data_IF_779017040178
#
_entry.id   IF_779017040178
#
_cell.length_a   1.000
_cell.length_b   1.000
_cell.length_c   1.000
_cell.angle_alpha   90.00
_cell.angle_beta   90.00
_cell.angle_gamma   90.00
#
_symmetry.space_group_name_H-M   'P 1'
#
loop_
_entity.id
_entity.type
_entity.pdbx_description
1 polymer ?
#
# COMPACT_ATOMS: atom_id res chain seq x y z
N UNK A 1 -7.84 1.63 -3.78
CA UNK A 1 -7.18 0.50 -4.59
C UNK A 1 -7.64 1.27 -5.75
N UNK A 2 -6.39 0.85 -7.01
CA UNK A 2 -6.31 1.70 -8.87
C UNK A 2 -6.59 -0.10 -9.53
N UNK A 3 -6.16 -0.93 -8.81
CA UNK A 3 -5.69 -2.45 -9.70
C UNK A 3 -7.36 -3.36 -8.94
N UNK A 4 -7.71 -3.88 -10.10
CA UNK A 4 -9.04 -4.93 -9.63
C UNK A 4 -8.34 -6.16 -9.20
N UNK A 5 -9.16 -6.44 -8.20
CA UNK A 5 -8.52 -8.25 -7.39
C UNK A 5 -8.18 -9.26 -8.89
N UNK A 6 -8.87 -9.20 -9.98
CA UNK A 6 -8.69 -10.21 -10.99
C UNK A 6 -7.41 -10.07 -11.63
N UNK A 7 -6.49 -9.00 -11.98
CA UNK A 7 -5.90 -8.39 -12.53
C UNK A 7 -4.22 -8.81 -11.79
N UNK A 8 -4.39 -8.29 -10.13
CA UNK A 8 -3.78 -8.71 -8.90
C UNK A 8 -3.08 -10.33 -9.26
N UNK A 9 -4.25 -11.36 -9.06
CA UNK A 9 -4.26 -12.45 -9.31
C UNK A 9 -3.70 -12.97 -10.57
N UNK A 10 -4.26 -12.43 -12.05
CA UNK A 10 -2.91 -12.77 -13.18
C UNK A 10 -1.91 -12.44 -13.29
N UNK A 11 -1.40 -11.66 -12.17
CA UNK A 11 0.08 -10.78 -12.16
C UNK A 11 0.47 -12.03 -11.33
N UNK A 12 0.46 -12.19 -10.53
CA UNK A 12 0.30 -13.10 -9.46
C UNK A 12 0.94 -14.52 -10.09
N UNK A 13 -0.07 -15.06 -10.58
CA UNK A 13 0.36 -16.16 -11.82
C UNK A 13 1.15 -16.55 -12.73
N UNK A 14 1.61 -14.96 -13.01
CA UNK A 14 2.58 -15.45 -13.87
C UNK A 14 4.29 -14.71 -13.55
N UNK A 15 4.44 -14.20 -12.49
CA UNK A 15 5.63 -14.04 -11.69
C UNK A 15 5.20 -15.52 -10.99
N UNK A 16 4.96 -15.99 -10.65
CA UNK A 16 5.27 -17.23 -9.90
C UNK A 16 5.65 -18.19 -10.71
N UNK A 17 4.98 -18.13 -11.92
CA UNK A 17 5.53 -18.73 -13.21
C UNK A 17 6.43 -18.52 -13.46
N UNK A 18 6.84 -17.36 -13.83
CA UNK A 18 8.47 -16.58 -13.74
C UNK A 18 9.43 -17.37 -13.42
N UNK A 19 9.06 -17.09 -11.99
CA UNK A 19 10.06 -17.81 -10.81
C UNK A 19 10.41 -19.30 -10.87
N UNK A 20 9.18 -20.04 -11.32
CA UNK A 20 9.45 -21.84 -11.49
C UNK A 20 10.03 -22.03 -12.70
N UNK A 21 10.14 -21.61 -13.87
CA UNK A 21 10.02 -21.74 -14.84
C UNK A 21 11.43 -21.26 -15.51
N UNK A 22 11.81 -20.30 -14.39
CA UNK A 22 13.25 -19.97 -14.43
C UNK A 22 13.84 -20.20 -13.36
N UNK A 23 13.93 -21.04 -12.71
CA UNK A 23 14.35 -21.81 -11.67
C UNK A 23 14.88 -20.70 -10.24
N UNK A 24 14.35 -19.05 -10.18
CA UNK A 24 15.02 -18.29 -9.83
C UNK A 24 14.58 -18.27 -7.98
N UNK A 25 14.06 -19.23 -7.74
CA UNK A 25 13.73 -19.73 -6.59
C UNK A 25 13.30 -21.54 -6.35
N UNK A 26 14.00 -21.75 -5.25
CA UNK A 26 13.67 -23.42 -4.91
C UNK A 26 12.62 -23.42 -3.79
N UNK A 27 11.74 -24.01 -4.03
CA UNK A 27 9.90 -24.16 -3.49
C UNK A 27 9.70 -25.42 -3.41
N UNK A 28 9.31 -25.95 -1.96
CA UNK A 28 9.10 -27.14 -1.63
C UNK A 28 7.77 -27.49 -1.69
N UNK A 29 7.07 -26.58 -1.80
CA UNK A 29 5.66 -26.56 -1.56
C UNK A 29 4.77 -26.27 -2.43
N UNK A 30 3.22 -26.59 -2.41
CA UNK A 30 2.75 -26.28 -3.32
C UNK A 30 2.39 -24.74 -4.16
N UNK A 31 2.53 -24.59 -5.46
CA UNK A 31 2.87 -23.44 -6.43
C UNK A 31 1.31 -22.46 -6.34
N UNK A 32 0.54 -23.11 -5.73
CA UNK A 32 -0.92 -22.50 -4.84
C UNK A 32 -0.70 -21.08 -3.76
N UNK A 33 0.01 -22.17 -3.10
CA UNK A 33 0.32 -21.27 -1.54
C UNK A 33 1.55 -20.31 -1.59
N UNK A 34 2.21 -20.24 -2.69
CA UNK A 34 2.97 -18.77 -3.27
C UNK A 34 2.70 -18.01 -3.78
N UNK A 35 1.62 -18.78 -4.75
CA UNK A 35 0.94 -17.53 -5.81
C UNK A 35 -0.40 -16.72 -4.55
N UNK A 36 -0.85 -17.14 -3.24
CA UNK A 36 -0.95 -16.34 -2.38
C UNK A 36 -0.57 -15.74 -1.74
N UNK A 37 0.51 -16.21 -1.04
CA UNK A 37 1.97 -15.17 -0.58
C UNK A 37 2.39 -13.74 -1.35
N UNK A 38 2.60 -14.06 -2.49
CA UNK A 38 2.75 -13.31 -3.84
C UNK A 38 1.91 -12.01 -3.61
N UNK A 39 0.07 -12.19 -3.59
CA UNK A 39 -0.62 -11.91 -3.92
C UNK A 39 -1.20 -11.38 -2.68
N UNK A 40 -0.97 -11.61 -1.55
CA UNK A 40 -0.66 -11.09 -0.24
C UNK A 40 0.28 -10.15 -0.18
N UNK A 41 1.86 -10.10 -0.68
CA UNK A 41 2.68 -8.98 -0.33
C UNK A 41 2.03 -7.63 -1.97
N UNK A 42 1.60 -8.23 -2.72
CA UNK A 42 1.54 -7.24 -3.43
C UNK A 42 0.10 -6.40 -3.27
N UNK A 43 -0.94 -6.79 -2.84
CA UNK A 43 -2.06 -6.05 -1.98
C UNK A 43 -1.71 -5.30 -0.98
N UNK A 44 -0.87 -5.98 -0.23
CA UNK A 44 -0.37 -5.34 0.96
C UNK A 44 0.42 -4.21 0.64
N UNK A 45 1.20 -3.76 -0.48
CA UNK A 45 2.25 -3.15 -1.24
C UNK A 45 1.25 -1.83 -1.77
N UNK A 46 0.04 -2.73 -2.33
CA UNK A 46 -1.10 -1.37 -2.98
C UNK A 46 -1.97 -0.99 -1.97
N UNK A 47 -2.12 -1.27 -0.53
CA UNK A 47 -2.59 -0.61 0.12
C UNK A 47 -1.93 0.10 1.07
N UNK A 48 -0.47 0.38 0.74
CA UNK A 48 -0.14 1.39 1.36
C UNK A 48 -0.08 2.84 1.17
N UNK A 49 -0.59 3.37 0.25
CA UNK A 49 -1.39 4.71 -0.20
C UNK A 49 -2.49 4.54 0.45
N UNK A 50 -3.45 3.97 0.81
CA UNK A 50 -5.04 3.61 1.25
C UNK A 50 -4.70 3.58 3.23
N UNK A 51 -4.15 2.58 3.37
CA UNK A 51 -3.34 3.18 4.89
C UNK A 51 -3.02 4.40 5.56
N UNK A 52 -1.75 4.67 4.46
CA UNK A 52 -1.43 6.34 5.01
C UNK A 52 -2.46 7.29 4.97
N UNK A 53 -3.36 7.28 3.81
CA UNK A 53 -4.44 8.29 3.46
C UNK A 53 -5.34 8.49 4.96
N UNK A 54 -5.51 7.02 5.15
CA UNK A 54 -6.89 6.49 6.38
C UNK A 54 -6.13 7.34 8.16
N UNK A 55 -4.49 6.86 8.13
CA UNK A 55 -4.07 7.47 9.31
C UNK A 55 -3.84 9.15 9.53
N UNK A 56 -3.80 9.67 8.01
CA UNK A 56 -3.81 11.30 7.95
C UNK A 56 -4.88 11.85 8.20
N UNK A 57 -5.75 11.16 8.10
CA UNK A 57 -7.07 11.61 8.81
C UNK A 57 -7.26 11.25 10.17
N UNK A 58 -7.10 10.41 10.35
CA UNK A 58 -7.13 9.89 11.96
C UNK A 58 -6.22 11.06 12.77
N UNK A 59 -4.85 11.34 12.46
CA UNK A 59 -4.45 11.93 12.77
C UNK A 59 -4.70 13.95 13.13
N UNK A 60 -5.48 14.39 11.71
CA UNK A 60 -6.21 15.45 11.14
C UNK A 60 -7.07 15.56 12.51
N UNK A 61 -8.46 14.93 12.58
CA UNK A 61 -9.51 14.54 13.00
C UNK A 61 -9.14 14.40 14.63
N UNK A 62 -8.26 13.54 15.12
CA UNK A 62 -7.06 14.17 16.58
C UNK A 62 -6.73 15.26 17.03
N UNK A 63 -6.64 16.36 15.91
CA UNK A 63 -6.26 17.43 15.87
C UNK A 63 -7.00 18.84 15.91
N UNK A 64 -8.58 18.79 15.49
CA UNK A 64 -9.68 19.60 15.03
C UNK A 64 -9.84 20.52 15.67
N UNK A 65 -9.56 20.92 16.99
CA UNK A 65 -10.14 21.58 18.01
C UNK A 65 -8.85 22.87 17.87
N UNK A 66 -7.49 22.32 17.62
CA UNK A 66 -6.15 23.70 17.17
C UNK A 66 -6.33 23.77 15.50
N UNK A 67 -7.43 23.53 14.94
CA UNK A 67 -7.47 23.40 12.91
C UNK A 67 -8.39 24.77 12.94
N UNK A 68 -9.15 24.45 13.43
CA UNK A 68 -10.97 25.17 13.57
C UNK A 68 -10.30 26.44 14.38
N UNK A 69 -9.35 27.21 14.99
CA UNK A 69 -8.86 28.37 15.40
C UNK A 69 -8.10 28.69 14.44
N UNK A 70 -7.64 28.40 13.85
CA UNK A 70 -6.19 28.65 13.10
C UNK A 70 -6.54 29.12 11.44
N UNK A 71 -8.00 28.94 10.77
CA UNK A 71 -8.12 28.57 9.49
C UNK A 71 -7.42 28.35 8.17
N UNK A 72 -6.92 27.05 9.12
CA UNK A 72 -5.73 26.27 7.87
C UNK A 72 -6.98 25.69 7.02
N UNK A 73 -6.81 25.48 5.84
CA UNK A 73 -7.35 24.63 4.82
C UNK A 73 -6.87 22.72 4.89
N UNK A 74 -7.87 22.61 5.49
CA UNK A 74 -7.87 21.10 5.82
C UNK A 74 -6.94 20.18 4.53
N UNK A 75 -7.63 20.73 3.66
CA UNK A 75 -6.50 20.03 2.18
C UNK A 75 -5.38 19.77 2.40
N UNK A 76 -4.99 21.41 2.46
CA UNK A 76 -3.33 21.91 2.59
C UNK A 76 -2.81 20.88 3.39
N UNK A 77 -3.03 20.58 4.72
CA UNK A 77 -2.84 20.51 5.70
C UNK A 77 -2.60 18.53 5.60
N UNK A 78 -3.54 18.51 5.00
CA UNK A 78 -3.49 16.78 4.91
C UNK A 78 -2.28 16.62 3.49
N UNK A 79 -2.09 17.02 2.97
CA UNK A 79 -0.75 17.18 1.76
C UNK A 79 0.50 17.29 2.58
N UNK A 80 0.27 18.29 3.75
CA UNK A 80 1.33 18.31 4.12
C UNK A 80 1.67 17.24 5.05
N UNK A 81 0.87 16.70 5.60
CA UNK A 81 1.09 15.72 6.83
C UNK A 81 1.45 14.28 6.01
N UNK A 82 0.63 14.18 4.79
CA UNK A 82 1.00 12.95 3.78
C UNK A 82 2.37 12.94 3.10
N UNK A 83 2.58 13.92 2.92
CA UNK A 83 4.30 14.50 2.21
C UNK A 83 5.40 14.11 3.30
N UNK A 84 5.01 14.67 4.74
CA UNK A 84 5.71 14.10 5.27
C UNK A 84 6.50 12.50 6.12
N UNK A 85 5.46 12.43 6.13
CA UNK A 85 5.08 10.50 6.48
C UNK A 85 5.55 9.93 5.36
N UNK A 86 5.33 10.11 4.19
CA UNK A 86 5.90 9.31 2.78
C UNK A 86 7.39 9.68 3.29
N UNK A 87 8.33 10.71 3.11
CA UNK A 87 9.41 11.34 3.25
C UNK A 87 10.07 10.03 4.57
N UNK A 88 9.56 10.11 6.07
CA UNK A 88 9.89 9.51 7.32
C UNK A 88 9.92 8.18 7.29
N UNK A 89 8.73 7.36 6.35
CA UNK A 89 8.67 6.34 6.39
C UNK A 89 9.53 5.55 4.98
N UNK A 90 10.08 6.74 4.06
CA UNK A 90 10.99 5.86 2.77
C UNK A 90 9.77 5.94 2.06
N UNK A 91 8.32 5.93 1.67
CA UNK A 91 7.48 5.39 1.04
C UNK A 91 7.53 5.54 -0.43
N UNK A 92 7.23 4.67 -1.82
CA UNK A 92 7.09 5.33 -2.58
C UNK A 92 5.84 4.96 -3.26
N UNK A 93 5.09 6.40 -3.34
CA UNK A 93 3.75 6.70 -4.10
C UNK A 93 3.93 6.69 -5.45
#
# INVERSE_FOLDING_TARGET
MRLTKELTEHLTKNIVKSFLDKELIIWEESPEKLQTIINGIITEDLMVEDRLNDEVKTLLDSKTEEYERSMMDYGRVFQMVKSKLVRERGLIL
#
